data_IF_091373311394
#
_entry.id   IF_091373311394
#
_cell.length_a   1.000
_cell.length_b   1.000
_cell.length_c   1.000
_cell.angle_alpha   90.00
_cell.angle_beta   90.00
_cell.angle_gamma   90.00
#
_symmetry.space_group_name_H-M   'P 1'
#
loop_
_entity.id
_entity.type
_entity.pdbx_description
1 polymer ?
#
# COMPACT_ATOMS: atom_id res chain seq x y z
N UNK A 1 0.59 -8.71 -15.22
CA UNK A 1 0.71 -7.34 -15.03
C UNK A 1 1.56 -7.37 -14.24
N UNK A 2 2.78 -6.43 -14.57
CA UNK A 2 4.25 -6.70 -13.65
C UNK A 2 3.87 -5.97 -12.71
N UNK A 3 4.31 -5.62 -11.15
CA UNK A 3 4.12 -5.54 -9.87
C UNK A 3 5.81 -4.46 -10.24
N UNK A 4 5.16 -3.22 -10.11
CA UNK A 4 6.03 -2.39 -10.13
C UNK A 4 5.95 -0.62 -9.08
N UNK A 5 7.28 -0.90 -8.14
CA UNK A 5 7.25 0.52 -6.86
C UNK A 5 8.21 1.36 -7.91
N UNK A 6 7.84 2.79 -7.61
CA UNK A 6 8.84 4.37 -7.85
C UNK A 6 8.34 4.77 -6.82
N UNK A 7 9.38 5.63 -6.39
CA UNK A 7 9.94 6.11 -4.98
C UNK A 7 9.35 7.99 -5.43
N UNK A 8 8.96 7.90 -6.64
CA UNK A 8 8.81 8.94 -7.35
C UNK A 8 6.70 9.05 -6.75
N UNK A 9 6.60 8.36 -7.67
CA UNK A 9 5.17 7.74 -7.69
C UNK A 9 4.60 7.86 -5.80
N UNK A 10 5.31 7.19 -4.98
CA UNK A 10 4.90 6.95 -3.65
C UNK A 10 4.99 8.04 -2.66
N UNK A 11 5.52 8.87 -3.29
CA UNK A 11 6.14 10.34 -2.60
C UNK A 11 5.22 11.38 -2.86
N UNK A 12 3.98 11.14 -4.54
CA UNK A 12 2.75 11.83 -4.91
C UNK A 12 2.15 11.57 -3.90
N UNK A 13 2.08 10.16 -4.13
CA UNK A 13 0.88 9.62 -3.46
C UNK A 13 0.70 9.52 -1.97
N UNK A 14 1.96 9.81 -1.12
CA UNK A 14 1.58 10.12 0.19
C UNK A 14 1.08 11.79 0.10
N UNK A 15 2.24 12.52 -0.34
CA UNK A 15 1.46 14.38 -0.17
C UNK A 15 0.18 14.22 -0.35
N UNK A 16 -0.45 13.63 -1.68
CA UNK A 16 -1.66 13.57 -2.10
C UNK A 16 -2.59 12.89 -1.20
N UNK A 17 -2.63 11.91 -0.63
CA UNK A 17 -3.10 11.54 0.43
C UNK A 17 -3.27 12.18 2.02
N UNK A 18 -2.07 12.56 2.09
CA UNK A 18 -1.89 13.61 3.42
C UNK A 18 -2.23 15.05 3.90
N UNK A 19 -2.71 15.33 2.28
CA UNK A 19 -3.72 16.40 1.96
C UNK A 19 -5.26 16.21 2.14
N UNK A 20 -5.13 15.07 1.31
CA UNK A 20 -6.74 14.57 1.63
C UNK A 20 -7.13 14.16 2.61
N UNK A 21 -6.83 14.04 3.60
CA UNK A 21 -6.64 13.19 5.26
C UNK A 21 -7.21 14.98 5.72
N UNK A 22 -6.43 15.91 5.51
CA UNK A 22 -6.77 16.83 6.45
C UNK A 22 -7.90 17.83 5.58
N UNK A 23 -8.21 17.89 4.70
CA UNK A 23 -9.42 17.97 4.11
C UNK A 23 -10.71 17.72 4.52
N UNK A 24 -10.60 16.18 4.50
CA UNK A 24 -11.18 15.02 4.83
C UNK A 24 -11.51 15.00 6.54
N UNK A 25 -10.49 15.59 7.20
CA UNK A 25 -10.34 15.87 8.72
C UNK A 25 -11.75 16.96 9.02
N UNK A 26 -11.41 18.09 8.41
CA UNK A 26 -12.03 19.50 8.68
C UNK A 26 -13.42 19.38 8.36
N UNK A 27 -13.63 18.71 7.10
CA UNK A 27 -15.32 18.57 6.38
C UNK A 27 -15.56 17.78 7.79
N UNK A 28 -15.40 16.40 7.71
CA UNK A 28 -16.12 15.53 8.80
C UNK A 28 -16.53 16.50 10.52
N UNK A 29 -15.60 17.36 10.57
CA UNK A 29 -15.36 17.89 12.10
C UNK A 29 -16.56 18.34 11.55
N UNK A 30 -16.69 19.36 10.64
CA UNK A 30 -17.58 20.73 10.48
C UNK A 30 -19.11 19.92 10.88
N UNK A 31 -18.89 19.08 10.03
CA UNK A 31 -20.29 18.47 10.04
C UNK A 31 -21.02 17.52 10.86
N UNK A 32 -19.73 17.16 11.74
CA UNK A 32 -20.48 16.85 13.28
C UNK A 32 -20.75 17.81 14.04
N UNK A 33 -19.85 18.99 14.28
CA UNK A 33 -20.08 20.29 15.09
C UNK A 33 -21.14 20.68 14.59
N UNK A 34 -21.54 20.72 12.91
CA UNK A 34 -23.18 21.15 12.74
C UNK A 34 -24.09 20.57 13.20
N UNK A 35 -24.40 19.37 13.00
CA UNK A 35 -25.23 18.50 13.09
C UNK A 35 -25.58 18.45 14.72
N UNK A 36 -24.48 18.59 15.84
CA UNK A 36 -24.44 19.07 17.51
C UNK A 36 -25.06 19.66 17.90
N UNK A 37 -25.15 20.90 16.92
CA UNK A 37 -25.61 22.59 17.17
C UNK A 37 -27.00 21.90 16.27
N UNK A 38 -27.35 21.24 15.88
CA UNK A 38 -28.98 20.94 15.12
C UNK A 38 -29.97 20.01 15.81
N UNK A 39 -29.16 19.11 16.71
CA UNK A 39 -29.56 18.18 18.11
C UNK A 39 -29.94 19.22 19.29
N UNK A 40 -28.51 20.37 19.58
CA UNK A 40 -28.77 21.18 20.58
C UNK A 40 -30.12 21.93 20.57
N UNK A 41 -30.27 22.48 19.20
CA UNK A 41 -31.28 23.60 18.88
C UNK A 41 -32.68 22.60 18.69
N UNK A 42 -32.44 21.26 19.07
CA UNK A 42 -34.04 20.81 18.48
C UNK A 42 -34.39 20.35 19.88
N UNK A 43 -33.41 19.96 20.66
CA UNK A 43 -33.59 19.80 22.20
C UNK A 43 -33.77 21.12 23.24
N UNK A 44 -33.34 22.37 23.03
CA UNK A 44 -33.58 23.69 23.60
C UNK A 44 -35.15 23.70 23.78
N UNK A 45 -36.01 23.45 22.25
CA UNK A 45 -37.14 23.61 21.96
C UNK A 45 -37.46 25.05 20.90
N UNK A 46 -36.29 25.22 20.50
CA UNK A 46 -35.90 26.84 19.84
C UNK A 46 -36.50 26.47 18.25
N UNK A 47 -36.56 25.14 17.63
CA UNK A 47 -36.67 24.22 16.38
C UNK A 47 -37.92 23.61 16.78
N UNK A 48 -39.51 23.48 16.64
CA UNK A 48 -40.40 22.47 17.18
C UNK A 48 -41.24 22.54 15.94
N UNK A 49 -42.13 21.49 16.05
CA UNK A 49 -42.97 21.24 14.71
C UNK A 49 -42.89 19.91 14.32
N UNK A 50 -43.81 19.03 13.42
CA UNK A 50 -43.62 18.11 12.81
C UNK A 50 -42.42 17.60 11.98
N UNK A 51 -41.54 18.70 11.01
CA UNK A 51 -40.57 18.63 10.42
C UNK A 51 -39.35 18.75 11.03
N UNK A 52 -39.60 19.34 12.09
CA UNK A 52 -38.16 19.13 13.06
C UNK A 52 -38.48 18.13 14.16
N UNK A 53 -39.34 17.30 14.22
CA UNK A 53 -39.24 16.28 14.86
C UNK A 53 -38.59 15.08 13.89
N UNK A 54 -39.03 14.93 12.75
CA UNK A 54 -39.00 14.00 11.68
C UNK A 54 -37.41 14.30 11.18
N UNK A 55 -36.72 15.33 11.15
CA UNK A 55 -35.37 15.89 10.43
C UNK A 55 -34.55 15.35 11.79
N UNK A 56 -35.11 15.34 12.93
CA UNK A 56 -34.29 15.13 14.00
C UNK A 56 -34.28 13.50 14.05
N UNK A 57 -35.17 12.37 13.95
CA UNK A 57 -35.04 11.36 13.26
C UNK A 57 -33.73 10.83 12.67
N UNK A 58 -34.31 11.39 10.91
CA UNK A 58 -33.04 11.18 9.90
C UNK A 58 -31.71 11.58 10.12
N UNK A 59 -31.63 12.83 11.29
CA UNK A 59 -29.81 13.27 11.70
C UNK A 59 -29.92 12.27 12.67
N UNK A 60 -30.60 11.83 14.06
CA UNK A 60 -29.95 11.36 15.03
C UNK A 60 -29.90 9.90 14.17
N UNK A 61 -30.87 9.05 13.83
CA UNK A 61 -30.56 7.89 13.33
C UNK A 61 -29.72 7.09 12.02
N UNK A 62 -29.61 8.43 11.32
CA UNK A 62 -28.91 7.86 9.58
C UNK A 62 -27.74 8.90 9.83
N UNK A 63 -27.76 10.21 9.45
CA UNK A 63 -26.84 10.99 9.05
C UNK A 63 -25.46 10.51 10.59
N UNK A 64 -26.17 11.05 11.72
CA UNK A 64 -24.83 11.49 12.68
C UNK A 64 -23.99 10.38 12.89
N UNK A 65 -24.18 8.88 12.69
CA UNK A 65 -23.87 7.82 12.93
C UNK A 65 -23.12 7.15 11.52
N UNK A 66 -23.72 7.65 10.17
CA UNK A 66 -22.54 8.11 8.94
C UNK A 66 -21.91 8.59 8.89
N UNK A 67 -21.22 9.92 9.38
CA UNK A 67 -20.41 11.22 10.26
C UNK A 67 -19.40 10.31 11.04
N UNK A 68 -19.59 9.50 11.59
CA UNK A 68 -19.28 8.76 12.81
C UNK A 68 -18.07 7.89 12.30
N UNK A 69 -18.92 6.81 11.58
CA UNK A 69 -18.04 5.83 10.63
C UNK A 69 -17.46 6.46 10.06
N UNK A 70 -17.84 7.75 9.17
CA UNK A 70 -16.58 8.26 7.94
C UNK A 70 -15.81 9.05 8.79
N UNK A 71 -15.77 9.29 10.25
CA UNK A 71 -14.67 9.84 10.85
C UNK A 71 -13.45 8.84 11.28
N UNK A 72 -13.93 7.85 11.64
CA UNK A 72 -13.43 6.13 12.03
C UNK A 72 -12.56 5.57 10.47
N UNK A 73 -12.78 5.88 9.51
CA UNK A 73 -12.70 5.32 8.22
C UNK A 73 -11.23 6.33 7.88
N UNK A 74 -11.15 7.48 7.68
CA UNK A 74 -10.27 8.73 7.62
C UNK A 74 -8.82 8.42 9.06
N UNK A 75 -9.50 8.19 10.14
CA UNK A 75 -8.35 8.11 10.88
C UNK A 75 -8.02 6.77 10.79
N UNK A 76 -8.85 5.41 10.26
CA UNK A 76 -7.96 4.35 10.02
C UNK A 76 -6.91 4.90 8.74
N UNK A 77 -7.31 5.14 7.20
CA UNK A 77 -6.48 5.96 6.34
C UNK A 77 -5.45 6.67 6.75
N UNK A 78 -5.44 7.30 7.92
CA UNK A 78 -4.22 8.20 8.71
C UNK A 78 -3.04 6.82 8.85
N UNK A 79 -3.59 6.22 9.52
CA UNK A 79 -3.20 4.81 10.18
C UNK A 79 -2.10 3.93 8.94
N UNK A 80 -3.20 3.98 7.77
CA UNK A 80 -2.82 2.81 7.10
C UNK A 80 -1.51 3.96 5.88
N UNK A 81 -1.63 5.07 5.77
CA UNK A 81 -0.97 6.33 5.47
C UNK A 81 0.55 6.25 6.41
N UNK A 82 0.49 6.47 7.63
CA UNK A 82 1.80 6.07 8.18
C UNK A 82 2.47 4.59 7.93
N UNK A 83 1.84 3.62 8.02
CA UNK A 83 2.52 2.19 7.87
C UNK A 83 2.79 2.34 6.45
N UNK A 84 2.06 2.84 5.20
CA UNK A 84 2.33 2.56 3.96
C UNK A 84 3.72 3.84 4.21
N UNK A 85 4.01 5.00 4.63
CA UNK A 85 5.32 5.94 4.77
C UNK A 85 6.38 5.54 5.23
N UNK A 86 6.22 4.28 6.25
CA UNK A 86 7.34 3.18 7.17
C UNK A 86 7.97 2.44 6.02
N UNK A 87 6.98 2.06 5.57
CA UNK A 87 7.53 1.18 4.38
C UNK A 87 8.03 1.87 3.25
N UNK A 88 7.30 2.42 2.83
CA UNK A 88 8.35 3.73 1.83
C UNK A 88 9.71 3.92 1.79
N UNK A 89 9.82 4.70 3.38
CA UNK A 89 11.00 4.76 3.47
C UNK A 89 12.23 3.63 3.57
N UNK A 90 11.87 2.86 3.69
CA UNK A 90 12.77 1.11 4.01
C UNK A 90 13.15 1.19 2.32
N UNK A 91 12.33 1.15 1.14
CA UNK A 91 12.36 0.73 -0.34
C UNK A 91 12.68 1.97 -0.96
N UNK A 92 12.65 3.59 -0.86
CA UNK A 92 12.74 4.46 -1.63
C UNK A 92 14.55 4.85 -2.15
N UNK A 93 15.34 3.93 -0.96
CA UNK A 93 16.69 4.38 -1.82
C UNK A 93 16.91 3.46 -3.14
N UNK A 94 15.89 2.73 -3.33
CA UNK A 94 16.08 1.63 -4.65
C UNK A 94 15.64 2.46 -6.11
N UNK A 95 14.61 3.74 -5.53
CA UNK A 95 14.15 4.63 -6.97
C UNK A 95 12.91 3.88 -7.29
N UNK A 96 12.96 2.91 -8.83
CA UNK A 96 12.59 2.42 -9.43
C UNK A 96 12.11 0.93 -9.49
N UNK A 97 11.51 -0.44 -8.90
CA UNK A 97 11.97 -1.42 -8.97
C UNK A 97 10.72 -1.76 -9.87
N UNK A 98 11.06 -2.84 -10.68
CA UNK A 98 10.13 -3.87 -11.75
C UNK A 98 10.65 -5.18 -11.19
N UNK A 99 9.42 -5.72 -10.75
CA UNK A 99 9.41 -7.76 -10.11
C UNK A 99 9.83 -8.18 -11.94
N UNK A 100 9.44 -7.96 -12.86
CA UNK A 100 9.30 -8.69 -14.12
C UNK A 100 11.29 -8.17 -14.83
N UNK A 101 11.18 -7.36 -14.38
CA UNK A 101 12.57 -6.84 -14.88
C UNK A 101 13.99 -7.23 -14.06
N UNK A 102 13.72 -7.50 -13.30
CA UNK A 102 14.54 -7.49 -11.34
C UNK A 102 14.88 -9.21 -11.46
N UNK A 103 13.63 -9.85 -11.85
CA UNK A 103 13.79 -11.25 -11.93
C UNK A 103 14.08 -12.14 -12.97
N UNK A 104 14.36 -11.31 -14.76
CA UNK A 104 14.63 -11.89 -15.67
C UNK A 104 16.75 -11.29 -15.16
N UNK A 105 16.84 -10.46 -14.93
CA UNK A 105 18.34 -9.59 -14.59
C UNK A 105 18.42 -10.71 -13.44
N UNK A 106 17.85 -11.22 -12.59
CA UNK A 106 18.92 -12.38 -12.18
C UNK A 106 19.23 -13.80 -12.40
N UNK A 107 18.08 -13.92 -13.61
CA UNK A 107 18.16 -15.50 -14.21
C UNK A 107 19.28 -15.13 -14.98
N UNK A 108 19.56 -13.83 -16.17
CA UNK A 108 20.39 -13.92 -16.80
C UNK A 108 21.88 -13.97 -16.11
N UNK A 109 22.26 -13.44 -15.19
CA UNK A 109 23.48 -13.26 -14.54
C UNK A 109 23.94 -14.28 -13.34
N UNK A 110 23.11 -15.68 -12.83
CA UNK A 110 23.05 -16.72 -12.30
C UNK A 110 23.56 -17.70 -13.51
N UNK A 111 23.19 -17.73 -15.04
CA UNK A 111 23.37 -18.45 -16.28
C UNK A 111 24.81 -18.15 -16.44
N UNK A 112 25.33 -16.36 -16.15
CA UNK A 112 26.48 -16.12 -16.52
C UNK A 112 27.52 -16.55 -15.59
N UNK A 113 26.98 -16.91 -14.58
CA UNK A 113 28.09 -17.76 -13.05
C UNK A 113 28.38 -19.21 -13.50
N UNK A 114 27.06 -19.28 -14.27
CA UNK A 114 27.48 -20.61 -14.50
C UNK A 114 28.31 -21.20 -15.77
N UNK A 115 28.00 -19.97 -16.90
CA UNK A 115 29.04 -20.24 -18.01
C UNK A 115 30.83 -19.81 -17.70
N UNK A 116 30.80 -19.00 -16.66
CA UNK A 116 32.35 -18.45 -16.09
C UNK A 116 32.48 -19.80 -15.56
N UNK A 117 31.99 -19.74 -14.92
CA UNK A 117 32.37 -21.73 -13.46
C UNK A 117 32.78 -22.61 -14.55
N UNK A 118 32.21 -22.93 -16.08
CA UNK A 118 32.60 -24.27 -16.93
C UNK A 118 33.86 -23.79 -17.32
N UNK A 119 34.27 -22.55 -17.93
CA UNK A 119 35.28 -21.82 -18.33
C UNK A 119 36.62 -21.98 -17.60
N UNK A 120 36.55 -21.45 -16.20
CA UNK A 120 37.16 -21.74 -15.15
C UNK A 120 37.96 -23.14 -15.02
N UNK A 121 36.25 -23.73 -14.84
CA UNK A 121 36.80 -25.41 -14.41
C UNK A 121 37.36 -25.97 -15.73
N UNK A 122 37.70 -25.78 -17.21
CA UNK A 122 37.96 -25.95 -18.06
C UNK A 122 39.62 -25.53 -18.45
N UNK A 123 39.99 -24.64 -18.11
CA UNK A 123 41.26 -23.96 -17.54
C UNK A 123 42.00 -24.86 -16.90
N UNK A 124 41.29 -24.57 -15.45
CA UNK A 124 42.18 -25.63 -14.26
C UNK A 124 42.55 -27.10 -14.81
N UNK A 125 41.72 -27.64 -15.77
CA UNK A 125 42.10 -28.95 -16.09
C UNK A 125 42.86 -29.20 -16.84
N UNK A 126 42.68 -27.75 -18.27
CA UNK A 126 43.91 -27.85 -19.11
C UNK A 126 45.40 -27.80 -18.65
N UNK A 127 45.08 -26.51 -17.51
CA UNK A 127 46.66 -26.44 -16.62
C UNK A 127 47.22 -27.88 -15.88
N UNK A 128 46.43 -28.28 -14.90
CA UNK A 128 46.58 -29.57 -14.47
C UNK A 128 47.00 -31.15 -15.79
N UNK A 129 46.38 -30.95 -16.87
CA UNK A 129 47.07 -31.66 -18.09
C UNK A 129 48.49 -31.38 -18.44
N UNK A 130 48.65 -29.93 -18.79
CA UNK A 130 49.92 -29.30 -19.52
C UNK A 130 51.40 -29.44 -18.57
N UNK A 131 50.99 -28.93 -17.30
CA UNK A 131 51.87 -29.22 -16.00
C UNK A 131 52.66 -30.60 -16.40
N UNK A 132 51.99 -31.73 -16.33
CA UNK A 132 52.36 -32.44 -16.85
C UNK A 132 53.51 -32.83 -18.08
N UNK A 133 53.53 -31.87 -19.13
CA UNK A 133 53.84 -31.90 -19.93
C UNK A 133 55.03 -30.78 -20.45
N UNK A 134 55.60 -29.83 -19.98
CA UNK A 134 56.85 -28.69 -20.07
C UNK A 134 56.24 -28.39 -21.09
N UNK A 135 56.61 -27.06 -21.40
CA UNK A 135 56.46 -25.70 -22.28
C UNK A 135 55.32 -25.11 -22.95
N UNK A 136 55.00 -24.17 -22.49
CA UNK A 136 53.60 -24.11 -23.12
C UNK A 136 53.20 -22.37 -22.16
N UNK A 137 52.09 -21.29 -23.21
CA UNK A 137 51.71 -19.91 -22.30
C UNK A 137 51.16 -20.25 -21.40
N UNK A 138 51.83 -20.19 -19.87
CA UNK A 138 51.27 -19.95 -18.61
C UNK A 138 50.49 -18.63 -18.39
N UNK A 139 51.36 -17.61 -18.30
CA UNK A 139 51.09 -16.38 -18.30
C UNK A 139 49.52 -15.64 -18.66
N UNK A 140 49.13 -16.10 -19.65
CA UNK A 140 47.94 -15.57 -20.17
C UNK A 140 46.63 -16.30 -19.70
N UNK A 141 46.88 -17.91 -19.37
CA UNK A 141 46.15 -18.64 -19.10
C UNK A 141 45.81 -18.07 -17.49
N UNK A 142 46.73 -17.91 -16.89
CA UNK A 142 46.55 -17.62 -15.19
C UNK A 142 46.38 -16.66 -14.82
N UNK A 143 46.32 -15.17 -15.82
CA UNK A 143 45.57 -14.12 -16.00
C UNK A 143 44.23 -13.84 -16.21
N UNK A 144 44.14 -15.03 -17.38
CA UNK A 144 42.53 -14.86 -17.81
C UNK A 144 42.01 -15.91 -16.52
N UNK A 145 41.92 -16.41 -16.37
CA UNK A 145 41.41 -17.59 -14.99
C UNK A 145 41.08 -16.60 -13.67
N UNK A 146 42.48 -15.91 -13.72
CA UNK A 146 41.80 -14.69 -12.57
C UNK A 146 40.54 -13.47 -12.99
N UNK A 147 41.15 -12.80 -13.92
CA UNK A 147 39.70 -11.83 -14.54
C UNK A 147 38.87 -13.35 -14.41
N UNK A 148 38.02 -14.07 -15.09
CA UNK A 148 36.93 -15.28 -14.70
C UNK A 148 36.96 -15.09 -13.40
N UNK A 149 37.79 -15.28 -12.24
CA UNK A 149 37.40 -14.89 -10.80
C UNK A 149 36.39 -14.02 -10.09
N UNK A 150 37.04 -12.81 -10.60
CA UNK A 150 36.82 -11.73 -10.81
C UNK A 150 35.28 -11.21 -11.34
N UNK A 151 35.47 -11.32 -12.69
CA UNK A 151 33.91 -11.12 -13.29
C UNK A 151 32.63 -12.03 -12.17
N UNK A 152 33.30 -13.31 -11.85
CA UNK A 152 32.13 -14.66 -11.18
C UNK A 152 32.04 -13.76 -9.72
N UNK A 153 32.93 -13.61 -9.23
CA UNK A 153 32.81 -12.37 -7.87
C UNK A 153 31.81 -11.22 -8.12
N UNK A 154 32.51 -10.45 -9.03
CA UNK A 154 31.05 -9.29 -9.71
C UNK A 154 29.57 -9.55 -9.39
N UNK A 155 29.76 -10.72 -10.77
CA UNK A 155 28.18 -10.93 -10.96
C UNK A 155 27.61 -11.71 -9.70
N UNK A 156 27.89 -12.36 -8.43
CA UNK A 156 27.33 -13.30 -7.29
C UNK A 156 27.09 -11.97 -6.67
N UNK A 157 27.56 -10.81 -6.36
CA UNK A 157 27.52 -9.13 -5.62
C UNK A 157 26.49 -8.56 -5.76
N UNK A 158 26.39 -9.01 -8.17
CA UNK A 158 25.12 -8.18 -8.47
C UNK A 158 23.63 -9.31 -8.16
N UNK A 159 23.78 -10.64 -8.04
CA UNK A 159 22.60 -11.35 -7.80
C UNK A 159 22.04 -10.95 -6.61
N UNK A 160 23.13 -10.77 -5.68
CA UNK A 160 22.80 -10.55 -4.24
C UNK A 160 21.97 -9.24 -3.86
N UNK A 161 22.65 -8.55 -4.88
CA UNK A 161 22.09 -6.59 -4.40
C UNK A 161 20.20 -6.77 -5.36
N UNK A 162 20.38 -7.38 -6.78
CA UNK A 162 19.39 -7.75 -7.51
C UNK A 162 17.75 -8.79 -6.23
N UNK A 163 18.49 -9.55 -5.59
CA UNK A 163 17.85 -10.62 -4.47
C UNK A 163 17.55 -9.69 -3.26
N UNK A 164 18.38 -8.46 -3.19
CA UNK A 164 17.57 -7.98 -1.87
C UNK A 164 16.73 -6.97 -2.03
N UNK A 165 16.61 -6.49 -3.48
CA UNK A 165 16.15 -5.15 -4.44
C UNK A 165 14.39 -6.35 -3.91
N UNK A 166 14.33 -7.60 -4.83
CA UNK A 166 13.16 -8.55 -5.08
C UNK A 166 12.93 -7.95 -3.09
N UNK A 167 13.41 -8.80 -2.68
CA UNK A 167 13.07 -9.00 -1.38
C UNK A 167 12.01 -8.02 -1.06
N UNK A 168 12.71 -6.66 -0.75
CA UNK A 168 12.34 -5.81 -0.57
C UNK A 168 11.08 -5.17 -1.25
N UNK A 169 10.97 -5.53 -2.44
CA UNK A 169 9.71 -5.01 -2.94
C UNK A 169 8.58 -5.80 -2.29
N UNK A 170 9.08 -7.52 -2.03
CA UNK A 170 7.90 -7.81 -1.84
C UNK A 170 7.43 -7.76 -0.35
N UNK A 171 8.31 -7.45 0.33
CA UNK A 171 8.33 -7.16 1.57
C UNK A 171 7.30 -5.18 1.98
N UNK A 172 7.78 -4.59 1.04
CA UNK A 172 6.59 -3.83 0.92
C UNK A 172 5.02 -3.44 0.57
N UNK A 173 5.32 -4.25 -0.34
CA UNK A 173 3.89 -4.88 -0.81
C UNK A 173 2.88 -5.56 0.05
N UNK A 174 3.95 -6.34 0.85
CA UNK A 174 3.24 -7.05 1.91
C UNK A 174 2.72 -6.22 2.98
N UNK A 175 3.60 -5.03 3.80
CA UNK A 175 3.08 -3.93 4.69
C UNK A 175 1.90 -3.07 3.78
N UNK A 176 1.76 -3.12 2.50
CA UNK A 176 0.78 -1.95 2.04
C UNK A 176 -0.25 -2.50 1.47
N UNK A 177 -0.39 -3.57 1.21
CA UNK A 177 -1.86 -4.59 0.62
C UNK A 177 -2.97 -4.56 1.18
N UNK A 178 -2.81 -3.72 2.52
CA UNK A 178 -4.30 -3.95 3.25
C UNK A 178 -4.35 -2.36 4.05
N UNK A 179 -3.47 -1.24 3.83
CA UNK A 179 -3.73 -0.13 4.37
C UNK A 179 -4.92 0.27 4.47
N UNK A 180 -5.84 0.56 3.18
CA UNK A 180 -6.67 1.37 2.44
C UNK A 180 -7.94 -0.08 2.58
N UNK A 181 -7.64 -0.67 2.51
CA UNK A 181 -9.02 -1.84 1.90
C UNK A 181 -10.49 -1.54 2.72
N UNK A 182 -10.64 -1.69 3.81
CA UNK A 182 -11.49 -1.53 4.68
C UNK A 182 -12.76 0.04 4.39
N UNK A 183 -11.19 0.90 4.97
CA UNK A 183 -11.66 2.41 4.92
C UNK A 183 -12.47 2.82 3.38
N UNK A 184 -11.85 2.42 2.46
CA UNK A 184 -12.46 2.46 1.04
C UNK A 184 -14.07 2.17 0.66
N UNK A 185 -14.01 0.86 1.51
CA UNK A 185 -15.24 0.61 1.64
C UNK A 185 -16.53 0.84 2.29
N UNK A 186 -15.90 1.72 3.07
CA UNK A 186 -16.69 2.70 4.26
C UNK A 186 -16.99 3.82 3.30
N UNK A 187 -15.79 4.64 2.57
CA UNK A 187 -15.98 5.85 2.00
C UNK A 187 -17.13 5.77 0.66
N UNK A 188 -17.11 4.51 0.38
CA UNK A 188 -18.14 4.13 -0.95
C UNK A 188 -19.43 4.22 -0.54
N UNK A 189 -19.44 3.38 0.68
CA UNK A 189 -21.11 3.28 1.21
C UNK A 189 -21.51 4.59 1.51
N UNK A 190 -20.61 5.60 1.89
CA UNK A 190 -20.76 7.36 2.63
C UNK A 190 -20.83 8.29 1.35
N UNK A 191 -20.43 7.63 0.41
CA UNK A 191 -20.78 8.54 -0.98
C UNK A 191 -22.39 7.96 -1.51
N UNK A 192 -22.29 6.65 -1.28
CA UNK A 192 -23.46 5.60 -2.11
C UNK A 192 -24.60 6.67 -0.87
N UNK A 193 -24.42 6.82 0.51
CA UNK A 193 -25.30 7.78 1.42
C UNK A 193 -25.82 8.21 0.98
N UNK A 194 -24.71 9.69 0.75
CA UNK A 194 -25.07 11.29 0.34
C UNK A 194 -25.48 11.43 -0.60
N UNK A 195 -25.85 10.41 -1.94
CA UNK A 195 -26.53 10.48 -3.29
C UNK A 195 -27.84 10.29 -3.06
N UNK A 196 -27.81 9.24 -2.06
CA UNK A 196 -29.72 8.77 -1.72
C UNK A 196 -29.91 9.70 -0.35
N UNK A 197 -29.46 10.05 0.37
CA UNK A 197 -30.03 11.29 1.10
C UNK A 197 -30.57 12.66 0.61
N UNK A 198 -29.44 13.46 -1.02
CA UNK A 198 -29.79 14.41 -1.29
C UNK A 198 -30.78 13.93 -2.28
N UNK A 199 -31.47 13.22 -2.19
CA UNK A 199 -32.93 12.79 -2.87
C UNK A 199 -34.16 12.89 -2.30
N UNK A 200 -33.88 13.12 -1.18
CA UNK A 200 -34.79 12.42 0.49
C UNK A 200 -35.72 14.24 0.11
N UNK A 201 -36.81 14.00 0.03
CA UNK A 201 -37.76 15.06 0.03
C UNK A 201 -38.73 15.18 1.24
N UNK A 202 -38.35 16.62 1.58
CA UNK A 202 -39.43 16.26 2.76
C UNK A 202 -40.97 17.62 1.90
N UNK A 203 -41.81 16.77 3.04
CA UNK A 203 -43.07 17.42 2.34
C UNK A 203 -43.15 18.62 3.39
N UNK A 204 -44.12 19.93 2.68
CA UNK A 204 -44.54 20.91 4.03
C UNK A 204 -45.05 20.79 5.11
N UNK A 205 -45.82 19.09 5.44
CA UNK A 205 -45.92 18.75 7.21
C UNK A 205 -44.96 18.21 7.80
N UNK A 206 -43.80 18.35 6.55
CA UNK A 206 -42.55 18.22 7.97
C UNK A 206 -42.59 16.88 7.49
N UNK A 207 -43.06 15.57 7.11
CA UNK A 207 -42.71 14.37 6.91
C UNK A 207 -41.72 14.24 6.02
N UNK A 208 -40.46 13.38 5.79
CA UNK A 208 -39.59 12.80 4.93
C UNK A 208 -39.85 11.90 4.86
N UNK A 209 -39.94 11.00 3.33
CA UNK A 209 -40.43 9.86 2.50
C UNK A 209 -38.90 9.13 2.52
N UNK A 210 -38.33 8.02 2.44
CA UNK A 210 -37.11 7.33 1.55
C UNK A 210 -37.84 6.17 0.62
N UNK A 211 -39.06 6.35 0.78
CA UNK A 211 -39.73 5.07 -0.14
C UNK A 211 -39.17 5.41 -1.51
N UNK A 212 -38.45 4.17 -2.36
CA UNK A 212 -38.10 4.28 -3.61
C UNK A 212 -36.24 4.75 -3.77
N UNK A 213 -36.12 5.34 -2.43
CA UNK A 213 -34.83 4.97 -2.28
C UNK A 213 -34.24 3.92 -1.51
N UNK A 214 -32.56 3.52 -1.62
CA UNK A 214 -32.29 2.54 -1.50
C UNK A 214 -31.35 2.92 -0.21
N UNK A 215 -31.76 2.39 0.62
CA UNK A 215 -31.23 2.82 2.00
C UNK A 215 -30.04 1.62 2.33
N UNK A 216 -30.12 0.47 1.59
CA UNK A 216 -29.32 -0.73 2.41
C UNK A 216 -28.03 -0.42 2.71
N UNK A 217 -27.18 0.91 2.15
CA UNK A 217 -25.78 1.57 2.53
C UNK A 217 -26.12 1.80 3.55
N UNK A 218 -26.65 2.30 4.58
CA UNK A 218 -26.91 1.93 6.12
C UNK A 218 -26.42 1.08 6.53
N UNK A 219 -27.33 0.22 6.49
CA UNK A 219 -26.87 -1.11 7.42
C UNK A 219 -25.30 -1.48 6.90
N UNK A 220 -25.01 -1.71 5.57
CA UNK A 220 -23.36 -2.03 4.58
C UNK A 220 -22.54 -0.85 5.90
N UNK A 221 -23.09 0.17 6.10
CA UNK A 221 -22.16 1.49 6.27
C UNK A 221 -21.71 0.72 8.07
N UNK A 222 -22.85 0.43 8.79
CA UNK A 222 -23.14 0.16 10.02
C UNK A 222 -22.04 -0.91 10.61
N UNK A 223 -22.15 -2.42 9.76
CA UNK A 223 -21.66 -3.73 9.68
C UNK A 223 -20.60 -3.46 9.14
N UNK A 224 -19.88 -2.62 8.36
CA UNK A 224 -18.62 -2.40 8.02
C UNK A 224 -17.64 -2.77 9.37
N UNK A 225 -16.71 -3.24 9.46
CA UNK A 225 -15.69 -3.30 10.48
C UNK A 225 -14.56 -2.41 9.66
N UNK A 226 -13.72 -2.11 10.72
CA UNK A 226 -12.32 -1.59 10.29
C UNK A 226 -11.30 -2.40 10.80
N UNK A 227 -10.62 -2.90 10.15
CA UNK A 227 -9.99 -3.62 10.34
C UNK A 227 -8.49 -2.90 10.81
N UNK A 228 -7.27 -3.58 11.97
CA UNK A 228 -6.38 -2.79 12.65
C UNK A 228 -5.50 -3.49 10.95
N UNK A 229 -4.59 -2.62 10.76
CA UNK A 229 -3.52 -2.02 9.75
C UNK A 229 -2.61 -3.23 10.35
N UNK A 230 -2.43 -4.60 10.06
CA UNK A 230 -1.04 -5.62 10.51
C UNK A 230 0.40 -5.31 9.91
N UNK A 231 0.67 -4.48 10.68
CA UNK A 231 1.64 -3.81 10.54
C UNK A 231 3.01 -4.94 10.89
N UNK A 232 2.59 -6.23 11.23
CA UNK A 232 3.56 -7.45 11.89
C UNK A 232 3.44 -8.48 11.27
N UNK A 233 2.58 -8.74 9.87
CA UNK A 233 2.40 -10.14 9.69
C UNK A 233 3.57 -11.09 8.87
N UNK A 234 4.91 -10.52 9.11
CA UNK A 234 6.17 -10.84 8.53
C UNK A 234 7.77 -9.75 9.34
N UNK A 235 7.19 -10.02 10.99
CA UNK A 235 8.57 -9.54 11.29
C UNK A 235 9.67 -10.96 11.78
N UNK A 236 9.31 -12.17 11.06
CA UNK A 236 9.97 -13.10 11.42
C UNK A 236 10.98 -13.53 9.84
N UNK A 237 11.56 -13.28 10.13
CA UNK A 237 12.99 -14.13 8.96
C UNK A 237 13.65 -12.53 7.75
N UNK A 238 14.26 -11.45 8.35
CA UNK A 238 15.17 -11.04 7.88
C UNK A 238 16.66 -11.44 9.00
N UNK A 239 16.75 -12.67 9.46
CA UNK A 239 18.39 -12.98 9.45
C UNK A 239 19.58 -12.28 8.39
N UNK A 240 20.15 -11.42 8.65
CA UNK A 240 21.19 -10.66 8.02
C UNK A 240 22.51 -11.55 8.71
N UNK A 241 22.26 -12.47 8.19
CA UNK A 241 23.61 -14.04 8.39
C UNK A 241 24.77 -12.74 7.81
N UNK A 242 25.43 -12.21 8.62
CA UNK A 242 26.82 -12.12 8.73
C UNK A 242 27.98 -12.71 8.16
#
# INVERSE_FOLDING_TARGET
MGVTYSAAESKALIQAMTNNIQIANEITDRLSSGCDHLIASLDSGELQGAAYTAGRGLFTAIIIPSIKKLQAAIDAIQVGLTTYQRADAQIARYGTLDRDHLTELKRLRERQVQVIQAQIDENESFMKQVSSLLTGDYGTLWSDTSTLYHAKNQLEIGIREVTTKLESLEWFLTQTSDCFRDSLVILQLAIQGATQLSQVFMSSDGSYSTAGLDMSWVTSLKNQEISPVNASKYTQNIIITY
#
